data_IF_212924515903
#
_entry.id   IF_212924515903
#
_cell.length_a   1.000
_cell.length_b   1.000
_cell.length_c   1.000
_cell.angle_alpha   90.00
_cell.angle_beta   90.00
_cell.angle_gamma   90.00
#
_symmetry.space_group_name_H-M   'P 1'
#
loop_
_entity.id
_entity.type
_entity.pdbx_description
1 polymer ?
#
# COMPACT_ATOMS: atom_id res chain seq x y z
N UNK A 1 -20.74 56.71 41.25
CA UNK A 1 -21.59 55.92 41.50
C UNK A 1 -22.31 54.36 41.12
N UNK A 2 -22.89 53.37 41.88
CA UNK A 2 -21.84 52.86 42.71
C UNK A 2 -22.14 51.33 42.35
N UNK A 3 -20.84 50.72 43.19
CA UNK A 3 -20.90 49.41 43.60
C UNK A 3 -21.73 48.36 43.95
N UNK A 4 -21.86 47.30 44.20
CA UNK A 4 -22.13 46.52 44.99
C UNK A 4 -22.27 44.97 44.53
N UNK A 5 -21.38 43.77 44.26
CA UNK A 5 -20.78 43.32 45.62
C UNK A 5 -21.82 42.31 46.33
N UNK A 6 -21.98 41.23 46.33
CA UNK A 6 -22.63 40.20 47.23
C UNK A 6 -22.36 38.78 47.46
N UNK A 7 -21.51 38.85 48.06
CA UNK A 7 -20.92 37.34 48.62
C UNK A 7 -21.78 36.45 50.29
N UNK A 8 -22.02 35.44 49.44
CA UNK A 8 -22.90 34.78 50.29
C UNK A 8 -21.63 33.86 51.45
N UNK A 9 -21.93 33.78 52.46
CA UNK A 9 -21.33 33.27 53.44
C UNK A 9 -21.68 31.15 53.58
N UNK A 10 -20.14 31.37 54.04
CA UNK A 10 -19.91 29.36 54.13
C UNK A 10 -20.29 28.91 55.24
N UNK A 11 -21.35 27.33 55.13
CA UNK A 11 -21.01 26.74 55.78
C UNK A 11 -20.57 25.50 55.64
N UNK A 12 -19.36 25.05 57.03
CA UNK A 12 -18.12 24.09 57.10
C UNK A 12 -19.27 22.77 57.62
N UNK A 13 -19.01 21.74 56.80
CA UNK A 13 -19.81 20.31 57.91
C UNK A 13 -18.36 19.79 58.53
N UNK A 14 -18.30 19.70 59.55
CA UNK A 14 -17.20 19.55 60.49
C UNK A 14 -17.23 17.63 60.61
N UNK A 15 -16.26 17.05 60.78
CA UNK A 15 -16.54 15.62 61.13
C UNK A 15 -16.05 14.90 59.81
N UNK A 16 -15.40 13.41 59.65
CA UNK A 16 -14.09 13.01 60.44
C UNK A 16 -13.14 12.59 60.65
N UNK A 17 -11.88 13.02 60.32
CA UNK A 17 -10.77 12.13 60.03
C UNK A 17 -11.08 10.78 60.44
N UNK A 18 -11.14 9.78 60.02
CA UNK A 18 -10.87 8.51 59.86
C UNK A 18 -9.36 8.23 59.68
N UNK A 19 -8.24 8.73 60.32
CA UNK A 19 -7.12 7.93 60.29
C UNK A 19 -7.29 6.08 59.94
N UNK A 20 -7.04 5.76 58.71
CA UNK A 20 -7.08 3.98 58.61
C UNK A 20 -5.68 4.37 57.69
N UNK A 21 -4.78 3.57 58.87
CA UNK A 21 -4.06 3.37 58.23
C UNK A 21 -3.12 3.06 56.58
N UNK A 22 -2.12 3.59 56.07
CA UNK A 22 -1.31 3.32 54.80
C UNK A 22 -1.10 2.03 54.72
N UNK A 23 -1.46 0.87 53.72
CA UNK A 23 -1.76 -0.08 53.27
C UNK A 23 0.07 -0.30 53.37
N UNK A 24 1.15 -0.45 54.49
CA UNK A 24 2.48 -0.70 54.20
C UNK A 24 2.50 -2.16 53.31
N UNK A 25 2.05 -2.62 52.62
CA UNK A 25 1.73 -3.94 51.73
C UNK A 25 2.62 -3.20 49.93
N UNK A 26 2.50 -2.06 49.99
CA UNK A 26 2.43 -1.45 48.18
C UNK A 26 3.88 -1.14 48.13
N UNK A 27 4.55 -0.91 49.19
CA UNK A 27 6.05 -0.86 49.04
C UNK A 27 6.45 -2.07 48.64
N UNK A 28 6.50 -3.20 49.37
CA UNK A 28 6.72 -4.55 49.05
C UNK A 28 6.81 -5.09 47.61
N UNK A 29 5.31 -4.88 47.42
CA UNK A 29 5.17 -5.18 45.43
C UNK A 29 6.15 -4.06 44.56
N UNK A 30 6.23 -3.53 44.99
CA UNK A 30 6.80 -2.08 43.95
C UNK A 30 8.22 -2.54 44.15
N UNK A 31 9.21 -2.96 45.65
CA UNK A 31 10.52 -3.30 45.41
C UNK A 31 10.93 -4.37 45.00
N UNK A 32 9.79 -5.54 45.24
CA UNK A 32 9.87 -7.02 44.46
C UNK A 32 9.92 -6.60 42.71
N UNK A 33 8.86 -5.97 42.30
CA UNK A 33 9.05 -5.96 40.78
C UNK A 33 10.30 -5.21 40.17
N UNK A 34 10.71 -4.00 41.16
CA UNK A 34 12.14 -3.43 40.51
C UNK A 34 13.59 -4.63 40.87
N UNK A 35 13.74 -5.09 42.04
CA UNK A 35 14.22 -6.40 41.99
C UNK A 35 14.35 -7.72 41.43
N UNK A 36 13.04 -8.28 40.86
CA UNK A 36 12.68 -9.04 40.34
C UNK A 36 12.48 -8.76 38.19
N UNK A 37 12.41 -7.95 38.42
CA UNK A 37 11.66 -7.36 36.87
C UNK A 37 13.20 -6.97 36.40
N UNK A 38 14.44 -7.29 36.77
CA UNK A 38 15.46 -6.82 36.20
C UNK A 38 15.60 -6.99 34.63
N UNK A 39 16.11 -6.09 33.89
CA UNK A 39 16.38 -5.96 32.81
C UNK A 39 17.07 -6.86 31.63
N UNK A 40 16.31 -7.98 31.46
CA UNK A 40 16.92 -8.64 30.69
C UNK A 40 17.39 -8.30 29.13
N UNK A 41 18.46 -8.00 29.34
CA UNK A 41 19.13 -7.40 28.23
C UNK A 41 18.70 -8.02 27.30
N UNK A 42 17.99 -8.55 25.70
CA UNK A 42 18.00 -9.29 24.89
C UNK A 42 19.61 -9.88 24.47
N UNK A 43 19.45 -10.74 24.95
CA UNK A 43 20.36 -11.90 24.21
C UNK A 43 20.56 -12.03 22.92
N UNK A 44 21.77 -11.74 22.17
CA UNK A 44 22.24 -12.16 21.31
C UNK A 44 21.69 -13.21 20.85
N UNK A 45 21.06 -13.81 19.83
CA UNK A 45 21.02 -15.03 19.42
C UNK A 45 21.49 -15.41 18.35
N UNK A 46 23.01 -16.00 18.36
CA UNK A 46 23.97 -16.07 17.41
C UNK A 46 23.33 -17.32 16.73
N UNK A 47 22.56 -17.23 15.86
CA UNK A 47 22.29 -18.45 14.85
C UNK A 47 23.37 -18.96 14.32
N UNK A 48 24.34 -19.56 14.24
CA UNK A 48 25.06 -20.44 13.14
C UNK A 48 24.84 -21.25 12.48
N UNK A 49 24.77 -21.38 11.43
CA UNK A 49 24.63 -22.35 10.71
C UNK A 49 25.85 -23.39 10.75
N UNK A 50 25.75 -24.08 11.65
CA UNK A 50 27.07 -25.03 11.93
C UNK A 50 26.90 -26.82 11.34
N UNK A 51 25.82 -27.32 11.21
CA UNK A 51 25.42 -28.36 10.63
C UNK A 51 26.29 -28.29 9.21
N UNK A 52 27.35 -29.39 8.92
CA UNK A 52 28.09 -29.70 7.94
C UNK A 52 27.17 -30.58 6.57
N UNK A 53 25.72 -30.09 7.13
CA UNK A 53 24.92 -30.33 5.56
C UNK A 53 24.71 -29.28 4.44
N UNK A 54 25.83 -28.75 4.15
CA UNK A 54 26.07 -28.36 2.78
C UNK A 54 25.45 -29.34 1.53
N UNK A 55 24.78 -28.87 0.90
CA UNK A 55 24.59 -29.78 -0.24
C UNK A 55 25.78 -29.90 -0.95
N UNK A 56 26.69 -30.77 -1.21
CA UNK A 56 27.65 -30.73 -2.39
C UNK A 56 27.04 -30.76 -3.62
N UNK A 57 26.69 -29.53 -4.25
CA UNK A 57 26.53 -29.56 -5.79
C UNK A 57 25.14 -29.68 -5.97
N UNK A 58 24.29 -29.37 -5.48
CA UNK A 58 22.78 -28.74 -5.86
C UNK A 58 22.76 -27.84 -6.75
N UNK A 59 22.07 -28.00 -8.36
CA UNK A 59 22.04 -26.96 -9.27
C UNK A 59 21.07 -26.46 -9.00
N UNK A 60 21.66 -24.96 -7.99
CA UNK A 60 20.30 -23.83 -7.96
C UNK A 60 20.16 -23.06 -9.20
N UNK A 61 18.86 -23.05 -9.65
CA UNK A 61 18.19 -22.34 -10.87
C UNK A 61 17.87 -21.51 -10.15
N UNK A 62 18.13 -20.04 -10.28
CA UNK A 62 17.71 -19.02 -9.80
C UNK A 62 16.74 -18.64 -11.48
N UNK A 63 15.70 -17.79 -11.03
CA UNK A 63 14.63 -17.73 -12.36
C UNK A 63 14.55 -16.52 -11.90
N UNK A 64 14.61 -15.41 -13.13
CA UNK A 64 14.49 -13.62 -13.00
C UNK A 64 12.87 -13.83 -13.58
N UNK A 65 12.11 -13.21 -12.88
CA UNK A 65 10.56 -13.06 -13.71
C UNK A 65 10.50 -11.30 -14.10
N UNK A 66 10.86 -10.81 -15.47
CA UNK A 66 11.05 -9.47 -15.83
C UNK A 66 9.78 -9.17 -15.59
N UNK A 67 9.99 -7.84 -15.35
CA UNK A 67 9.01 -6.88 -15.15
C UNK A 67 8.71 -6.50 -16.20
N UNK A 68 7.02 -5.83 -16.74
CA UNK A 68 6.72 -5.48 -18.00
C UNK A 68 7.50 -3.95 -18.50
N UNK A 69 8.48 -3.64 -19.13
CA UNK A 69 8.12 -2.23 -19.47
C UNK A 69 7.31 -1.20 -20.15
N UNK A 70 6.68 -0.59 -19.39
CA UNK A 70 5.94 0.92 -19.73
C UNK A 70 6.66 1.94 -20.56
N UNK A 71 6.05 1.98 -22.33
CA UNK A 71 6.72 2.75 -22.82
C UNK A 71 5.80 4.03 -23.02
N UNK A 72 4.43 4.11 -23.37
CA UNK A 72 4.32 5.34 -23.12
C UNK A 72 2.80 5.19 -22.57
N UNK A 73 2.15 6.22 -21.81
CA UNK A 73 0.82 6.46 -21.30
C UNK A 73 0.37 7.56 -22.15
N UNK A 74 -0.72 7.41 -22.38
CA UNK A 74 -1.59 8.45 -22.55
C UNK A 74 -2.98 8.50 -21.35
N UNK A 75 -3.35 9.60 -20.73
CA UNK A 75 -4.37 9.70 -20.03
C UNK A 75 -5.22 11.00 -20.56
N UNK A 76 -6.67 10.58 -20.23
CA UNK A 76 -7.50 11.08 -21.42
C UNK A 76 -8.59 11.35 -20.43
N UNK A 77 -9.71 12.27 -20.96
CA UNK A 77 -11.16 12.39 -20.16
C UNK A 77 -12.08 12.41 -21.12
N UNK A 78 -12.81 11.32 -21.70
CA UNK A 78 -13.37 11.07 -22.93
C UNK A 78 -15.15 11.45 -22.68
N UNK A 79 -15.50 12.62 -23.55
CA UNK A 79 -17.35 12.70 -23.52
C UNK A 79 -17.73 12.07 -23.95
N UNK A 80 -18.29 10.68 -23.12
CA UNK A 80 -18.97 9.67 -23.98
C UNK A 80 -20.59 9.58 -23.62
N UNK A 81 -21.33 9.71 -24.53
CA UNK A 81 -22.70 9.58 -24.11
C UNK A 81 -23.21 10.83 -23.07
N UNK A 82 -22.57 12.23 -23.40
CA UNK A 82 -22.89 13.16 -22.22
C UNK A 82 -22.51 12.92 -20.54
N UNK A 83 -21.21 11.87 -20.38
CA UNK A 83 -20.20 11.12 -19.42
C UNK A 83 -19.31 11.31 -19.85
N UNK A 84 -18.14 11.82 -18.49
CA UNK A 84 -17.04 12.23 -18.71
C UNK A 84 -16.64 10.58 -18.11
N UNK A 85 -16.21 10.26 -18.93
CA UNK A 85 -15.25 8.69 -18.77
C UNK A 85 -13.78 8.59 -18.64
N UNK A 86 -12.73 8.95 -17.46
CA UNK A 86 -11.41 8.64 -17.79
C UNK A 86 -10.92 7.05 -18.51
N UNK A 87 -10.10 7.60 -18.73
CA UNK A 87 -8.95 6.70 -19.93
C UNK A 87 -7.93 6.85 -20.01
N UNK A 88 -6.64 5.48 -19.41
CA UNK A 88 -5.57 5.09 -19.66
C UNK A 88 -5.25 4.63 -20.73
N UNK A 89 -4.56 4.77 -21.85
CA UNK A 89 -3.80 3.97 -22.75
C UNK A 89 -2.21 3.98 -22.65
N UNK A 90 -1.71 3.08 -22.26
CA UNK A 90 -0.47 1.97 -21.85
C UNK A 90 -0.04 1.33 -23.35
N UNK A 91 1.22 1.73 -23.90
CA UNK A 91 2.41 0.86 -24.67
C UNK A 91 2.97 0.07 -23.68
N UNK A 92 3.18 -1.20 -23.76
CA UNK A 92 4.07 -1.65 -23.07
C UNK A 92 4.91 -3.01 -23.87
N UNK A 93 5.96 -3.70 -23.86
CA UNK A 93 6.83 -4.90 -23.91
C UNK A 93 7.30 -5.57 -22.54
N UNK A 94 7.49 -6.44 -22.59
CA UNK A 94 8.66 -7.55 -21.95
C UNK A 94 9.99 -7.09 -22.73
N UNK A 95 11.01 -7.39 -21.41
CA UNK A 95 12.30 -6.77 -21.94
C UNK A 95 13.23 -8.51 -22.15
N UNK A 96 12.61 -9.45 -22.15
CA UNK A 96 12.87 -10.57 -22.75
C UNK A 96 12.35 -11.48 -23.30
N UNK A 97 12.29 -12.92 -24.30
CA UNK A 97 11.50 -13.21 -24.87
C UNK A 97 11.32 -14.62 -23.71
N UNK A 98 10.01 -15.11 -24.14
CA UNK A 98 9.47 -16.01 -23.54
C UNK A 98 8.02 -15.98 -22.57
N UNK A 99 7.59 -14.24 -22.74
CA UNK A 99 6.73 -13.78 -21.61
C UNK A 99 5.34 -13.17 -22.70
N UNK A 100 4.42 -13.24 -22.58
CA UNK A 100 2.92 -12.88 -23.53
C UNK A 100 2.41 -12.54 -22.63
N UNK A 101 1.29 -11.82 -23.52
CA UNK A 101 0.80 -11.19 -22.92
C UNK A 101 -0.26 -11.93 -21.50
N UNK A 102 -0.19 -13.15 -22.17
CA UNK A 102 -0.76 -14.48 -21.32
C UNK A 102 -0.03 -14.36 -19.88
N UNK A 103 0.76 -14.24 -19.45
CA UNK A 103 1.53 -13.64 -18.41
C UNK A 103 1.05 -12.45 -17.40
N UNK A 104 0.60 -11.39 -18.96
CA UNK A 104 0.66 -9.87 -17.90
C UNK A 104 -0.63 -9.82 -16.49
N UNK A 105 -0.49 -9.57 -15.32
CA UNK A 105 -1.37 -9.07 -14.69
C UNK A 105 -1.28 -7.62 -14.05
N UNK A 106 -2.73 -7.36 -14.40
CA UNK A 106 -3.13 -5.70 -14.50
C UNK A 106 -3.21 -5.50 -13.02
N UNK A 107 -2.97 -4.15 -12.53
CA UNK A 107 -3.49 -3.52 -11.43
C UNK A 107 -4.17 -2.12 -11.26
N UNK A 108 -5.09 -1.82 -10.51
CA UNK A 108 -5.40 -0.06 -10.29
C UNK A 108 -5.42 0.36 -9.37
N UNK A 109 -4.87 1.19 -8.66
CA UNK A 109 -4.66 1.92 -7.40
C UNK A 109 -6.26 2.71 -7.08
N UNK A 110 -7.01 1.66 -5.84
CA UNK A 110 -8.40 2.62 -5.42
C UNK A 110 -7.86 3.58 -3.89
N UNK A 111 -7.98 4.79 -3.99
CA UNK A 111 -8.12 5.62 -3.41
C UNK A 111 -7.79 5.48 -1.73
N UNK A 112 -9.05 4.99 -1.42
CA UNK A 112 -9.32 4.05 -0.06
C UNK A 112 -7.98 3.12 0.65
N UNK A 113 -7.49 2.43 0.32
CA UNK A 113 -6.57 1.40 0.79
C UNK A 113 -5.08 1.46 0.73
N UNK A 114 -4.62 2.10 0.09
CA UNK A 114 -3.19 2.25 -0.20
C UNK A 114 -2.23 0.85 -0.70
N UNK A 115 -3.17 -0.26 -1.42
CA UNK A 115 -2.86 -1.16 -2.24
C UNK A 115 -3.48 -1.11 -3.26
N UNK A 116 -2.29 -1.52 -4.61
CA UNK A 116 -2.56 -2.12 -5.32
C UNK A 116 -4.05 -3.39 -5.59
N UNK A 117 -4.43 -3.20 -6.17
CA UNK A 117 -5.56 -4.32 -6.67
C UNK A 117 -5.55 -4.86 -7.76
N UNK A 118 -5.27 -6.26 -7.86
CA UNK A 118 -5.08 -6.96 -9.27
C UNK A 118 -6.75 -7.24 -10.04
N UNK A 119 -6.82 -6.43 -11.29
CA UNK A 119 -7.64 -6.47 -12.17
C UNK A 119 -7.66 -7.31 -13.36
N UNK A 120 -8.77 -8.37 -13.50
CA UNK A 120 -8.68 -9.32 -14.78
C UNK A 120 -9.05 -8.29 -16.16
N UNK A 121 -8.42 -9.30 -16.89
CA UNK A 121 -8.85 -8.39 -18.16
C UNK A 121 -10.31 -8.76 -18.85
N UNK A 122 -11.28 -7.55 -19.45
CA UNK A 122 -12.86 -7.38 -19.41
C UNK A 122 -13.01 -6.71 -18.24
N UNK A 123 -12.30 -6.70 -17.56
CA UNK A 123 -13.12 -5.88 -16.11
C UNK A 123 -12.45 -4.29 -16.14
N UNK A 124 -12.89 -3.49 -17.07
CA UNK A 124 -12.28 -2.79 -17.01
C UNK A 124 -10.72 -2.33 -17.74
N UNK A 125 -10.29 -3.17 -18.09
CA UNK A 125 -9.11 -3.36 -18.62
C UNK A 125 -9.25 -4.40 -19.80
N UNK A 126 -8.62 -4.12 -21.41
CA UNK A 126 -8.14 -4.60 -22.51
C UNK A 126 -6.95 -4.55 -22.82
N UNK A 127 -6.88 -5.58 -23.62
CA UNK A 127 -5.01 -5.58 -24.03
C UNK A 127 -4.73 -6.04 -25.57
N UNK A 128 -4.90 -5.48 -26.19
CA UNK A 128 -4.61 -5.53 -27.96
C UNK A 128 -3.24 -5.94 -28.20
N UNK A 129 -2.59 -6.63 -29.39
CA UNK A 129 -1.17 -6.94 -29.69
C UNK A 129 -0.93 -8.79 -29.32
N UNK A 130 0.62 -8.73 -29.44
CA UNK A 130 1.88 -7.40 -29.97
C UNK A 130 1.80 -7.37 -31.07
N UNK A 131 1.95 -5.78 -31.21
CA UNK A 131 2.27 -5.35 -33.09
C UNK A 131 4.19 -5.26 -32.67
N UNK A 132 4.43 -5.84 -33.12
CA UNK A 132 6.13 -5.30 -33.51
C UNK A 132 6.80 -5.82 -32.15
N UNK A 133 6.02 -6.54 -30.94
CA UNK A 133 6.39 -6.89 -30.01
C UNK A 133 5.73 -6.16 -28.69
N UNK A 134 5.07 -4.96 -29.58
CA UNK A 134 4.42 -4.26 -28.31
C UNK A 134 2.92 -4.51 -27.89
N UNK A 135 2.09 -4.48 -26.73
CA UNK A 135 0.82 -4.53 -26.09
C UNK A 135 0.64 -3.62 -26.11
N UNK A 136 -0.79 -3.54 -26.47
CA UNK A 136 -1.47 -1.96 -25.99
C UNK A 136 -3.14 -2.04 -24.88
N UNK A 137 -2.70 -1.59 -23.76
CA UNK A 137 -3.29 -1.84 -23.04
C UNK A 137 -4.28 -0.27 -22.39
N UNK A 138 -5.33 -0.65 -22.11
CA UNK A 138 -6.52 0.84 -21.72
C UNK A 138 -7.33 0.01 -20.66
N UNK A 139 -7.17 1.36 -19.56
CA UNK A 139 -8.13 0.78 -18.40
C UNK A 139 -8.82 2.06 -18.57
N UNK A 140 -10.46 1.56 -18.20
CA UNK A 140 -11.20 2.64 -18.36
C UNK A 140 -12.47 1.95 -17.38
N UNK A 141 -13.79 2.84 -17.13
CA UNK A 141 -14.86 2.29 -17.06
C UNK A 141 -15.07 2.71 -15.06
N UNK A 142 -15.61 1.77 -14.79
CA UNK A 142 -15.80 1.63 -12.99
C UNK A 142 -14.83 1.18 -12.29
N UNK A 143 -13.43 0.87 -12.74
CA UNK A 143 -12.43 0.94 -12.13
C UNK A 143 -11.86 2.31 -11.84
N UNK A 144 -12.04 3.29 -12.73
CA UNK A 144 -11.81 4.68 -12.72
C UNK A 144 -12.83 5.69 -12.32
N UNK A 145 -14.42 4.87 -11.67
CA UNK A 145 -14.94 6.07 -11.18
C UNK A 145 -15.02 6.26 -9.74
N UNK A 146 -14.39 6.12 -8.77
CA UNK A 146 -13.58 6.87 -7.62
C UNK A 146 -12.89 7.54 -7.33
N UNK A 147 -12.41 8.29 -8.53
CA UNK A 147 -11.48 9.29 -8.81
C UNK A 147 -12.04 10.29 -8.15
N UNK A 148 -11.68 10.20 -6.87
CA UNK A 148 -11.65 11.83 -5.98
C UNK A 148 -10.58 12.30 -6.27
N UNK A 149 -10.33 13.17 -7.12
CA UNK A 149 -9.72 14.65 -7.14
C UNK A 149 -9.01 13.94 -9.31
N UNK A 150 -9.63 13.54 -9.76
CA UNK A 150 -8.80 13.13 -11.25
C UNK A 150 -7.32 12.70 -11.16
N UNK A 151 -6.93 11.72 -10.66
CA UNK A 151 -6.05 10.76 -10.54
C UNK A 151 -6.10 9.31 -10.51
N UNK A 152 -5.14 8.58 -11.22
CA UNK A 152 -5.29 6.94 -10.97
C UNK A 152 -3.82 6.53 -11.17
N UNK A 153 -3.45 5.47 -10.47
CA UNK A 153 -2.70 4.59 -10.70
C UNK A 153 -2.83 3.13 -11.45
N UNK A 154 -2.31 2.75 -12.42
CA UNK A 154 -2.19 1.89 -13.18
C UNK A 154 -1.17 1.23 -13.40
N UNK A 155 -1.50 0.26 -13.67
CA UNK A 155 0.41 -1.03 -13.23
C UNK A 155 -0.12 -2.78 -13.73
N UNK A 156 0.89 -3.05 -14.21
CA UNK A 156 1.84 -4.00 -15.55
C UNK A 156 3.07 -5.01 -14.36
N UNK A 157 2.24 -6.41 -13.96
CA UNK A 157 3.51 -7.21 -13.86
C UNK A 157 3.51 -8.57 -14.34
N UNK A 158 4.28 -9.09 -14.29
CA UNK A 158 4.55 -10.46 -15.17
C UNK A 158 4.44 -11.82 -14.07
N UNK A 159 3.57 -12.71 -14.55
CA UNK A 159 3.10 -13.96 -13.39
C UNK A 159 4.28 -15.12 -14.42
N UNK A 160 4.99 -15.85 -13.62
CA UNK A 160 5.81 -17.16 -14.34
C UNK A 160 5.07 -18.58 -13.59
N UNK A 161 4.98 -19.30 -14.48
CA UNK A 161 4.20 -20.77 -14.13
C UNK A 161 4.85 -21.55 -12.85
N UNK A 162 5.70 -21.59 -12.12
CA UNK A 162 6.48 -21.44 -11.05
C UNK A 162 5.66 -20.86 -9.78
N UNK A 163 4.56 -19.37 -10.05
CA UNK A 163 3.73 -18.81 -9.25
C UNK A 163 4.54 -17.50 -8.62
N UNK A 164 6.05 -17.48 -9.26
CA UNK A 164 6.50 -16.05 -9.21
C UNK A 164 5.81 -14.79 -9.87
N UNK A 165 6.05 -14.34 -8.97
CA UNK A 165 5.28 -12.43 -9.75
C UNK A 165 6.53 -11.09 -9.88
N UNK A 166 6.43 -10.94 -11.12
CA UNK A 166 7.90 -9.68 -11.49
C UNK A 166 7.19 -8.37 -10.42
N UNK A 167 8.00 -7.64 -10.26
CA UNK A 167 7.98 -6.14 -9.39
C UNK A 167 6.79 -5.47 -10.55
N UNK A 168 6.20 -4.17 -10.17
CA UNK A 168 5.04 -3.80 -11.04
C UNK A 168 5.36 -2.42 -11.69
N UNK A 169 5.54 -2.21 -12.75
CA UNK A 169 5.46 -1.16 -13.81
C UNK A 169 4.38 -0.40 -13.25
N UNK A 170 4.44 0.71 -13.00
CA UNK A 170 3.26 1.76 -13.01
C UNK A 170 2.99 2.61 -13.30
N UNK A 171 2.19 3.08 -14.16
CA UNK A 171 1.77 4.68 -14.23
C UNK A 171 0.71 5.53 -13.52
N UNK A 172 0.98 6.66 -13.15
CA UNK A 172 0.33 7.68 -12.28
C UNK A 172 -0.61 8.32 -13.59
N UNK A 173 -1.63 8.51 -13.42
CA UNK A 173 -2.34 9.32 -14.51
C UNK A 173 -2.99 10.41 -13.63
N UNK A 174 -2.97 11.65 -14.06
CA UNK A 174 -3.50 12.95 -14.24
C UNK A 174 -4.85 12.95 -15.18
N UNK A 175 -6.13 13.70 -14.84
CA UNK A 175 -7.41 13.69 -15.91
C UNK A 175 -7.29 15.33 -15.98
N UNK A 176 -7.26 15.56 -16.96
CA UNK A 176 -8.17 17.41 -17.19
C UNK A 176 -9.73 16.80 -16.13
N UNK A 177 -10.19 18.12 -15.82
CA UNK A 177 -11.45 18.28 -14.84
C UNK A 177 -12.47 18.02 -16.39
N UNK A 178 -12.04 18.33 -17.49
CA UNK A 178 -13.03 18.62 -18.79
C UNK A 178 -12.73 17.43 -19.36
N UNK A 179 -12.96 17.14 -20.77
CA UNK A 179 -12.85 16.67 -21.75
C UNK A 179 -11.23 17.11 -22.24
N UNK A 180 -10.57 15.90 -22.40
CA UNK A 180 -8.98 16.51 -23.32
C UNK A 180 -7.81 14.84 -22.73
N UNK A 181 -6.48 15.52 -23.03
CA UNK A 181 -5.67 14.64 -22.30
C UNK A 181 -4.46 15.53 -21.20
N UNK A 182 -4.54 14.66 -20.52
CA UNK A 182 -3.80 14.63 -18.96
C UNK A 182 -2.84 14.53 -18.76
N UNK A 183 -2.32 14.83 -17.73
CA UNK A 183 -0.63 13.83 -18.06
C UNK A 183 -0.53 11.88 -17.07
N UNK A 184 0.94 11.82 -17.58
CA UNK A 184 1.37 10.95 -17.32
C UNK A 184 2.20 10.17 -16.64
N UNK A 185 2.97 9.81 -15.44
CA UNK A 185 4.47 9.66 -14.91
C UNK A 185 4.54 7.77 -14.72
N UNK A 186 5.49 7.66 -15.67
CA UNK A 186 5.70 6.06 -15.91
C UNK A 186 6.86 6.01 -15.13
N UNK A 187 6.67 4.95 -13.98
CA UNK A 187 8.02 4.16 -13.12
C UNK A 187 7.67 3.09 -13.34
N UNK A 188 8.84 2.34 -13.84
CA UNK A 188 9.47 0.54 -14.56
C UNK A 188 10.21 0.61 -13.33
N UNK A 189 9.45 -0.91 -13.00
CA UNK A 189 10.25 -1.80 -11.86
C UNK A 189 11.83 -2.28 -12.37
#
# INVERSE_FOLDING_TARGET
MSTRAGASPRRLPRAALRARGLPRAGLIGVLLLAVFGGFASPAPTEAAFTDAEHGTSVALTAIVVPAPIIDTCLSQMLLLSLTLTPRVTITWHYPTAGYTGANARYFYYDTGLLRLVAVNLGSGVTTTGPSAGTYTSVFQGSLLAGLLAGEADVGLAAAHSSGWVSGVSMVHANYPLIAGTGTCTITNA
#
